data_IF_920124009255
#
_entry.id   IF_920124009255
#
_cell.length_a   1.000
_cell.length_b   1.000
_cell.length_c   1.000
_cell.angle_alpha   90.00
_cell.angle_beta   90.00
_cell.angle_gamma   90.00
#
_symmetry.space_group_name_H-M   'P 1'
#
loop_
_entity.id
_entity.type
_entity.pdbx_description
1 polymer ?
#
# COMPACT_ATOMS: atom_id res chain seq x y z
N UNK A 1 20.75 5.99 13.68
CA UNK A 1 19.39 5.81 13.54
C UNK A 1 18.13 5.24 14.42
N UNK A 2 18.00 4.06 14.60
CA UNK A 2 16.86 3.50 15.45
C UNK A 2 17.18 4.09 16.81
N UNK A 3 18.18 4.07 17.25
CA UNK A 3 18.18 4.87 18.95
C UNK A 3 17.99 6.58 18.48
N UNK A 4 18.66 7.16 17.47
CA UNK A 4 18.53 8.48 16.88
C UNK A 4 16.91 8.57 17.24
N UNK A 5 16.59 8.17 16.34
CA UNK A 5 14.36 8.33 16.09
C UNK A 5 13.62 7.83 16.84
N UNK A 6 14.39 7.38 18.12
CA UNK A 6 13.43 6.84 19.37
C UNK A 6 12.26 7.29 20.05
N UNK A 7 12.84 9.24 20.12
CA UNK A 7 11.19 9.74 20.38
C UNK A 7 10.02 9.68 19.46
N UNK A 8 10.64 9.88 17.84
CA UNK A 8 9.59 9.42 16.88
C UNK A 8 8.72 8.77 17.28
N UNK A 9 9.40 7.00 17.11
CA UNK A 9 8.91 5.84 17.01
C UNK A 9 7.97 5.53 18.41
N UNK A 10 8.44 5.99 19.14
CA UNK A 10 7.58 6.14 20.39
C UNK A 10 6.57 6.58 20.41
N UNK A 11 6.69 7.95 19.56
CA UNK A 11 5.04 8.37 19.36
C UNK A 11 4.45 7.78 18.43
N UNK A 12 4.84 7.30 17.27
CA UNK A 12 3.86 6.29 15.93
C UNK A 12 3.48 4.82 17.15
N UNK A 13 4.20 4.28 17.83
CA UNK A 13 3.76 3.45 19.11
C UNK A 13 2.79 4.16 20.34
N UNK A 14 2.36 5.04 20.60
CA UNK A 14 1.45 5.61 21.40
C UNK A 14 0.24 5.82 20.22
N UNK A 15 0.90 6.52 18.98
CA UNK A 15 -0.49 6.57 18.02
C UNK A 15 -1.14 5.29 17.41
N UNK A 16 -0.33 4.18 17.30
CA UNK A 16 -1.06 2.76 17.41
C UNK A 16 -1.82 2.33 18.26
N UNK A 17 -0.96 2.60 19.64
CA UNK A 17 -2.54 1.95 21.27
C UNK A 17 -3.39 3.03 20.95
N UNK A 18 -3.38 4.43 20.55
CA UNK A 18 -4.66 5.34 20.45
C UNK A 18 -5.48 5.01 19.61
N UNK A 19 -4.84 4.08 18.45
CA UNK A 19 -5.65 3.53 17.20
C UNK A 19 -6.81 2.43 17.65
N UNK A 20 -5.56 2.26 18.37
CA UNK A 20 -6.25 0.50 18.71
C UNK A 20 -7.45 0.20 19.44
N UNK A 21 -7.50 0.97 20.76
CA UNK A 21 -8.46 1.82 21.42
C UNK A 21 -9.25 2.59 21.37
N UNK A 22 -9.28 3.68 20.12
CA UNK A 22 -10.12 4.24 19.59
C UNK A 22 -11.01 3.16 18.77
N UNK A 23 -10.32 2.80 17.68
CA UNK A 23 -11.47 1.29 17.13
C UNK A 23 -11.93 0.07 18.00
N UNK A 24 -11.74 -0.14 19.00
CA UNK A 24 -12.45 -1.03 19.73
C UNK A 24 -13.28 -0.30 20.63
N UNK A 25 -13.23 0.94 21.07
CA UNK A 25 -14.29 1.46 21.71
C UNK A 25 -15.91 2.13 20.85
N UNK A 26 -15.68 2.62 19.29
CA UNK A 26 -16.36 2.79 18.46
C UNK A 26 -17.18 1.72 17.66
N UNK A 27 -16.48 0.57 17.54
CA UNK A 27 -16.92 -0.47 16.61
C UNK A 27 -18.30 -1.02 16.89
N UNK A 28 -18.31 -0.99 18.35
CA UNK A 28 -19.88 -1.43 18.78
C UNK A 28 -21.24 -0.80 18.55
N UNK A 29 -20.95 0.63 18.47
CA UNK A 29 -21.97 1.58 18.49
C UNK A 29 -21.75 1.97 16.61
N UNK A 30 -21.33 1.54 15.98
CA UNK A 30 -21.13 1.61 14.70
C UNK A 30 -21.84 0.47 13.81
N UNK A 31 -20.99 -0.71 14.40
CA UNK A 31 -21.93 -1.96 13.89
C UNK A 31 -23.30 -1.88 14.34
N UNK A 32 -24.36 -1.46 15.02
CA UNK A 32 -25.12 -1.36 15.92
C UNK A 32 -26.37 -0.37 14.58
N UNK A 33 -25.20 1.07 14.03
CA UNK A 33 -26.09 1.55 12.74
C UNK A 33 -25.96 1.34 11.86
N UNK A 34 -25.02 0.50 11.23
CA UNK A 34 -24.57 -0.08 10.27
C UNK A 34 -26.21 -1.09 9.79
N UNK A 35 -26.51 -2.09 11.19
CA UNK A 35 -27.11 -2.66 11.22
C UNK A 35 -28.29 -1.90 11.04
N UNK A 36 -28.89 -0.99 11.55
CA UNK A 36 -30.05 -0.38 11.82
C UNK A 36 -30.14 0.73 9.98
N UNK A 37 -29.09 0.66 9.14
CA UNK A 37 -29.01 1.34 7.83
C UNK A 37 -29.32 0.13 7.18
N UNK A 38 -29.30 -0.97 7.49
CA UNK A 38 -29.15 -1.70 6.18
C UNK A 38 -28.12 -2.41 5.75
N UNK A 39 -26.93 -2.01 6.07
CA UNK A 39 -25.50 -2.48 5.93
C UNK A 39 -24.91 -3.78 6.54
N UNK A 40 -25.28 -4.95 6.05
CA UNK A 40 -25.10 -6.04 6.76
C UNK A 40 -24.87 -7.56 5.86
N UNK A 41 -24.17 -8.30 5.69
CA UNK A 41 -24.43 -9.55 5.37
C UNK A 41 -24.49 -10.76 6.23
N UNK A 42 -24.38 -11.89 5.46
CA UNK A 42 -24.16 -13.44 5.94
C UNK A 42 -23.48 -13.69 6.27
N UNK A 43 -22.68 -14.97 7.47
CA UNK A 43 -21.48 -15.36 7.32
C UNK A 43 -22.37 -16.60 5.94
N UNK A 44 -21.50 -16.88 5.09
CA UNK A 44 -21.55 -17.86 4.10
C UNK A 44 -21.36 -19.43 4.22
N UNK A 45 -20.12 -19.34 5.28
CA UNK A 45 -19.80 -20.54 5.52
C UNK A 45 -20.76 -21.00 6.92
N UNK A 46 -21.63 -20.68 7.43
CA UNK A 46 -21.80 -21.29 9.11
C UNK A 46 -23.47 -21.49 8.48
N UNK A 47 -23.96 -21.14 7.06
CA UNK A 47 -24.99 -21.11 6.66
C UNK A 47 -25.50 -22.36 5.68
N UNK A 48 -26.47 -23.14 5.51
CA UNK A 48 -26.91 -23.82 4.15
C UNK A 48 -27.19 -23.04 3.50
N UNK A 49 -27.35 -22.87 1.78
CA UNK A 49 -28.21 -22.75 0.59
C UNK A 49 -29.41 -22.10 0.79
N UNK A 50 -30.21 -23.30 1.43
CA UNK A 50 -32.03 -22.90 1.43
C UNK A 50 -31.62 -21.72 2.79
N UNK A 51 -30.97 -21.77 3.56
CA UNK A 51 -31.03 -20.61 4.51
C UNK A 51 -30.76 -19.35 3.89
N UNK A 52 -29.30 -19.33 3.22
CA UNK A 52 -29.50 -17.92 2.47
C UNK A 52 -30.49 -17.53 1.75
N UNK A 53 -31.15 -18.78 0.91
CA UNK A 53 -32.34 -17.98 0.21
C UNK A 53 -33.54 -17.63 0.86
N UNK A 54 -33.56 -18.08 1.64
CA UNK A 54 -34.80 -17.64 2.86
C UNK A 54 -34.29 -16.58 3.68
N UNK A 55 -33.12 -15.85 4.18
CA UNK A 55 -32.56 -14.64 4.51
C UNK A 55 -32.90 -13.69 3.65
N UNK A 56 -32.36 -13.90 1.81
CA UNK A 56 -32.64 -13.06 0.68
C UNK A 56 -34.24 -12.62 0.23
N UNK A 57 -34.66 -13.77 0.75
CA UNK A 57 -36.16 -13.05 0.41
C UNK A 57 -36.87 -12.28 1.88
N UNK A 58 -36.37 -13.02 2.85
CA UNK A 58 -37.08 -11.95 3.98
C UNK A 58 -36.55 -10.32 3.92
N UNK A 59 -35.12 -10.57 3.60
CA UNK A 59 -34.66 -8.81 3.30
C UNK A 59 -35.76 -8.68 1.93
N UNK A 60 -35.62 -9.07 1.28
CA UNK A 60 -36.56 -8.19 0.01
C UNK A 60 -37.64 -8.03 0.33
N UNK A 61 -38.67 -8.73 1.18
CA UNK A 61 -40.06 -8.43 1.98
C UNK A 61 -39.84 -7.13 2.51
N UNK A 62 -38.61 -6.96 2.91
CA UNK A 62 -38.47 -5.98 4.40
C UNK A 62 -38.92 -6.12 5.57
N UNK A 63 -38.88 -7.97 5.90
CA UNK A 63 -39.15 -8.18 7.22
C UNK A 63 -37.81 -8.92 8.47
N UNK A 64 -37.04 -7.96 8.49
CA UNK A 64 -36.07 -7.82 9.04
C UNK A 64 -36.13 -7.46 10.83
N UNK A 65 -37.37 -7.33 11.14
CA UNK A 65 -37.19 -7.31 12.71
C UNK A 65 -37.95 -9.14 13.35
N UNK A 66 -37.90 -9.72 12.54
CA UNK A 66 -37.55 -11.24 13.31
C UNK A 66 -36.84 -11.31 13.72
N UNK A 67 -36.40 -12.32 15.13
CA UNK A 67 -35.31 -12.68 16.11
C UNK A 67 -34.37 -13.48 15.54
N UNK A 68 -34.84 -14.01 14.52
CA UNK A 68 -34.05 -15.61 13.95
C UNK A 68 -32.82 -14.45 12.95
N UNK A 69 -33.89 -13.71 12.38
CA UNK A 69 -33.47 -12.58 10.88
C UNK A 69 -31.53 -12.06 11.89
N UNK A 70 -32.25 -11.27 13.04
CA UNK A 70 -31.05 -10.65 13.35
C UNK A 70 -30.11 -11.38 13.86
N UNK A 71 -29.92 -12.57 14.47
CA UNK A 71 -29.29 -13.26 15.14
C UNK A 71 -28.60 -13.94 13.90
N UNK A 72 -29.03 -13.97 12.21
CA UNK A 72 -28.00 -14.25 11.38
C UNK A 72 -27.60 -12.91 10.63
N UNK A 73 -27.78 -11.88 11.33
CA UNK A 73 -27.26 -10.33 10.12
C UNK A 73 -25.98 -10.51 11.13
N UNK A 74 -24.60 -10.13 10.03
CA UNK A 74 -23.64 -9.55 10.29
C UNK A 74 -23.31 -8.50 9.70
N UNK A 75 -23.11 -6.98 10.81
CA UNK A 75 -22.99 -5.72 10.67
C UNK A 75 -21.96 -5.52 9.42
N UNK A 76 -21.81 -5.23 7.89
CA UNK A 76 -20.84 -4.87 7.33
C UNK A 76 -20.13 -3.53 7.02
N UNK A 77 -19.51 -3.91 6.07
CA UNK A 77 -18.93 -2.58 5.78
C UNK A 77 -17.88 -1.65 7.02
N UNK A 78 -17.25 -2.29 8.12
CA UNK A 78 -16.55 -2.05 9.15
C UNK A 78 -15.42 -0.98 8.82
N UNK A 79 -14.94 -1.27 7.68
CA UNK A 79 -13.52 -0.79 6.82
C UNK A 79 -14.01 0.75 6.99
N UNK A 80 -15.04 1.33 7.11
CA UNK A 80 -15.25 2.85 6.68
C UNK A 80 -14.81 3.70 8.19
N UNK A 81 -15.29 2.59 9.66
CA UNK A 81 -14.85 3.27 10.73
C UNK A 81 -13.31 3.03 11.41
N UNK A 82 -12.59 2.25 10.72
CA UNK A 82 -11.63 1.33 11.12
C UNK A 82 -10.85 2.72 10.18
N UNK A 83 -10.75 2.99 9.04
CA UNK A 83 -10.09 4.20 8.03
C UNK A 83 -10.51 5.04 8.59
N UNK A 84 -11.54 6.01 9.18
CA UNK A 84 -11.33 7.09 9.45
C UNK A 84 -10.97 7.15 11.09
N UNK A 85 -11.03 6.25 12.03
CA UNK A 85 -10.03 6.25 12.97
C UNK A 85 -8.43 6.64 12.67
N UNK A 86 -8.00 5.56 11.91
CA UNK A 86 -6.83 5.82 11.11
C UNK A 86 -6.38 7.02 10.48
N UNK A 87 -6.77 7.62 9.92
CA UNK A 87 -6.63 9.05 9.34
C UNK A 87 -6.98 10.45 10.01
N UNK A 88 -7.79 10.13 11.72
CA UNK A 88 -7.59 10.61 12.60
C UNK A 88 -6.38 10.77 13.00
N UNK A 89 -5.81 9.74 13.78
CA UNK A 89 -4.79 9.37 14.44
C UNK A 89 -3.27 10.04 13.34
N UNK A 90 -3.39 9.45 12.41
CA UNK A 90 -2.42 9.55 11.27
C UNK A 90 -1.90 11.28 11.15
N UNK A 91 -3.64 11.90 11.20
CA UNK A 91 -3.13 13.44 11.37
C UNK A 91 -3.21 14.14 12.38
N UNK A 92 -3.49 13.45 13.66
CA UNK A 92 -2.75 14.32 15.19
C UNK A 92 -1.16 14.20 15.08
N UNK A 93 -0.98 12.59 14.87
CA UNK A 93 0.71 12.49 15.08
C UNK A 93 1.41 12.98 13.89
N UNK A 94 1.14 13.87 12.58
CA UNK A 94 1.68 14.10 12.01
C UNK A 94 1.70 15.67 12.42
N UNK A 95 0.52 16.38 12.60
CA UNK A 95 0.55 17.18 13.52
C UNK A 95 1.47 17.85 14.88
N UNK A 96 1.53 16.85 15.97
CA UNK A 96 2.26 16.35 17.19
C UNK A 96 3.55 16.83 16.58
N UNK A 97 4.51 15.76 15.23
CA UNK A 97 5.64 15.56 15.19
C UNK A 97 5.87 17.25 14.43
N UNK A 98 5.46 17.91 14.17
CA UNK A 98 5.37 19.08 13.52
C UNK A 98 5.57 19.78 14.78
N UNK A 99 4.74 20.15 15.74
CA UNK A 99 5.21 21.14 16.92
C UNK A 99 5.79 20.53 17.82
N UNK A 100 6.10 19.27 17.93
CA UNK A 100 7.80 19.12 18.52
C UNK A 100 8.64 18.88 18.38
N UNK A 101 9.03 19.92 16.99
CA UNK A 101 10.71 20.19 16.12
C UNK A 101 10.91 18.77 15.72
N UNK A 102 10.31 17.57 15.32
CA UNK A 102 10.91 16.38 15.03
C UNK A 102 10.61 16.63 13.36
N UNK A 103 9.68 17.24 12.56
CA UNK A 103 9.91 18.03 11.42
C UNK A 103 10.78 18.99 11.05
N UNK A 104 11.59 18.69 10.08
CA UNK A 104 12.60 20.29 9.84
C UNK A 104 11.75 21.37 9.77
N UNK A 105 12.17 22.54 9.38
CA UNK A 105 11.54 23.50 8.33
C UNK A 105 11.76 23.59 7.13
N UNK A 106 10.74 24.01 6.61
CA UNK A 106 10.52 24.62 5.18
C UNK A 106 10.34 23.19 4.79
N UNK A 107 11.95 22.92 3.47
CA UNK A 107 11.94 21.88 2.12
C UNK A 107 12.35 20.93 2.98
N UNK A 108 13.09 20.51 4.56
CA UNK A 108 13.67 19.84 5.27
C UNK A 108 12.53 19.17 6.04
N UNK A 109 11.75 19.25 6.04
CA UNK A 109 10.34 18.22 6.77
C UNK A 109 10.18 16.79 6.10
N UNK A 110 10.46 15.91 6.42
CA UNK A 110 10.31 14.88 6.06
C UNK A 110 8.94 13.88 5.49
N UNK A 111 7.79 14.88 6.65
CA UNK A 111 6.49 14.94 6.07
C UNK A 111 5.44 16.01 5.56
N UNK A 112 6.55 16.73 4.82
CA UNK A 112 5.22 17.68 3.91
C UNK A 112 5.11 16.86 3.08
N UNK A 113 5.32 15.57 2.42
CA UNK A 113 5.00 14.82 1.14
C UNK A 113 3.77 13.69 1.52
N UNK A 114 3.42 14.00 2.81
CA UNK A 114 1.93 13.19 3.24
C UNK A 114 1.15 13.22 2.66
N UNK A 115 0.79 14.77 2.20
CA UNK A 115 -1.17 15.41 1.67
C UNK A 115 -1.36 14.25 0.67
N UNK A 116 -0.64 13.94 -0.38
CA UNK A 116 -0.93 13.37 -1.30
C UNK A 116 -1.41 11.63 -1.41
N UNK A 117 -0.35 11.24 -0.22
CA UNK A 117 -0.40 9.76 0.22
C UNK A 117 -1.44 9.58 0.93
N UNK A 118 -2.10 10.78 1.89
CA UNK A 118 -2.93 10.87 2.95
C UNK A 118 -4.53 11.00 1.58
N UNK A 119 -4.36 11.53 0.87
CA UNK A 119 -5.44 11.95 0.18
C UNK A 119 -5.91 10.90 -0.51
N UNK A 120 -4.66 9.85 -1.05
CA UNK A 120 -5.18 8.55 -1.80
C UNK A 120 -5.77 7.70 -0.96
N UNK A 121 -5.71 7.90 0.35
CA UNK A 121 -6.07 6.82 1.36
C UNK A 121 -7.79 6.91 1.49
N UNK A 122 -7.65 8.24 1.31
CA UNK A 122 -8.78 8.60 1.94
C UNK A 122 -9.94 8.72 0.66
N UNK A 123 -9.30 8.82 -0.31
CA UNK A 123 -10.27 8.48 -1.32
C UNK A 123 -10.62 7.09 -1.90
N UNK A 124 -9.76 6.74 -1.30
CA UNK A 124 -10.17 4.73 -1.90
C UNK A 124 -10.42 4.49 -0.58
N UNK A 125 -10.68 4.65 0.55
CA UNK A 125 -11.71 4.68 2.17
C UNK A 125 -12.93 4.85 1.65
N UNK A 126 -13.02 6.04 0.90
CA UNK A 126 -14.59 6.06 0.65
C UNK A 126 -15.16 5.81 -1.03
N UNK A 127 -14.05 5.28 -1.99
CA UNK A 127 -14.56 4.43 -2.94
C UNK A 127 -14.91 3.19 -2.31
N UNK A 128 -14.09 1.85 -1.53
CA UNK A 128 -14.44 1.36 -0.92
C UNK A 128 -15.84 1.13 -0.25
N UNK A 129 -15.87 2.29 0.76
CA UNK A 129 -17.69 2.43 0.87
C UNK A 129 -18.33 1.85 0.01
N UNK A 130 -18.33 3.37 -1.01
CA UNK A 130 -19.40 3.65 -1.97
C UNK A 130 -19.27 2.02 -2.80
N UNK A 131 -18.58 0.93 -2.95
CA UNK A 131 -18.58 0.08 -3.33
C UNK A 131 -19.45 -0.88 -2.99
N UNK A 132 -18.95 -0.66 -1.39
CA UNK A 132 -20.12 -1.39 -0.47
C UNK A 132 -21.30 -1.03 -0.02
N UNK A 133 -21.51 -0.09 -0.60
CA UNK A 133 -22.81 0.95 -0.37
C UNK A 133 -23.71 0.63 -2.25
N UNK A 134 -22.91 0.77 -2.71
CA UNK A 134 -23.91 0.85 -4.09
C UNK A 134 -23.43 -0.82 -5.59
N UNK A 135 -23.08 -1.47 -4.76
CA UNK A 135 -22.62 -2.80 -5.32
C UNK A 135 -21.86 -2.61 -6.94
N UNK A 136 -20.70 -1.53 -7.15
CA UNK A 136 -20.08 -1.42 -8.18
C UNK A 136 -19.94 -2.84 -9.33
N UNK A 137 -20.44 -2.81 -10.85
CA UNK A 137 -19.68 -3.66 -11.62
C UNK A 137 -18.20 -3.82 -11.24
N UNK A 138 -17.33 -5.27 -11.52
CA UNK A 138 -15.91 -5.14 -11.52
C UNK A 138 -15.22 -3.81 -12.65
N UNK A 139 -15.87 -3.76 -13.67
CA UNK A 139 -15.16 -2.73 -14.28
C UNK A 139 -14.82 -1.19 -14.26
N UNK A 140 -15.65 -1.01 -13.28
CA UNK A 140 -16.19 0.54 -12.58
C UNK A 140 -15.48 -0.01 -11.56
N UNK A 141 -14.79 -0.53 -10.83
CA UNK A 141 -14.10 -1.20 -10.23
C UNK A 141 -12.38 -0.38 -10.43
N UNK A 142 -11.91 -0.95 -11.14
CA UNK A 142 -10.63 -0.50 -12.16
C UNK A 142 -10.69 0.58 -12.32
N UNK A 143 -11.63 1.36 -12.41
CA UNK A 143 -11.50 2.55 -12.92
C UNK A 143 -11.48 3.17 -11.71
N UNK A 144 -12.25 3.37 -10.91
CA UNK A 144 -12.11 4.03 -9.31
C UNK A 144 -11.28 4.01 -8.43
N UNK A 145 -10.96 2.52 -8.58
CA UNK A 145 -9.11 2.47 -8.18
C UNK A 145 -8.53 3.02 -8.80
N UNK A 146 -7.92 3.12 -10.53
CA UNK A 146 -7.45 3.85 -10.76
C UNK A 146 -7.30 6.07 -10.79
N UNK A 147 -8.53 6.23 -10.53
CA UNK A 147 -8.99 7.58 -9.96
C UNK A 147 -8.44 7.67 -8.73
N UNK A 148 -8.57 6.88 -7.85
CA UNK A 148 -8.34 6.98 -6.41
C UNK A 148 -6.85 6.93 -6.27
N UNK A 149 -5.67 6.34 -7.11
CA UNK A 149 -4.59 6.49 -6.83
C UNK A 149 -4.09 8.02 -7.80
N UNK A 150 -5.05 8.59 -8.54
CA UNK A 150 -4.15 10.16 -8.87
C UNK A 150 -3.57 11.27 -8.05
N UNK A 151 -3.80 11.16 -6.35
CA UNK A 151 -3.33 12.47 -5.78
C UNK A 151 -1.85 11.85 -5.17
N UNK A 152 -1.72 10.11 -5.47
CA UNK A 152 -0.20 10.02 -4.94
C UNK A 152 0.37 10.14 -6.10
N UNK A 153 0.40 9.87 -7.11
CA UNK A 153 0.82 10.26 -8.70
C UNK A 153 0.91 11.78 -8.73
N UNK A 154 0.28 12.20 -8.49
CA UNK A 154 0.39 13.84 -8.93
C UNK A 154 1.19 14.12 -7.57
N UNK A 155 1.40 14.04 -6.67
CA UNK A 155 2.73 14.62 -5.61
C UNK A 155 3.68 13.24 -5.19
N UNK A 156 4.33 12.80 -6.30
CA UNK A 156 5.41 11.36 -6.02
C UNK A 156 6.41 12.46 -6.33
N UNK A 157 7.20 12.63 -5.09
CA UNK A 157 8.35 13.47 -5.88
C UNK A 157 9.73 12.65 -5.62
N UNK A 158 9.64 10.65 -5.60
CA UNK A 158 10.78 10.19 -5.82
C UNK A 158 11.30 9.81 -7.16
N UNK A 159 12.19 9.21 -7.18
CA UNK A 159 13.22 8.52 -8.59
C UNK A 159 11.99 7.84 -9.40
N UNK A 160 11.78 8.36 -10.71
CA UNK A 160 11.10 7.63 -11.86
C UNK A 160 12.32 6.18 -12.30
N UNK A 161 13.44 6.11 -11.53
CA UNK A 161 14.57 5.81 -12.53
C UNK A 161 14.50 3.99 -11.36
N UNK A 162 14.71 2.92 -12.10
CA UNK A 162 14.51 1.65 -11.43
C UNK A 162 15.79 0.78 -11.36
N UNK A 163 16.47 0.93 -10.53
CA UNK A 163 17.18 -0.66 -10.34
C UNK A 163 17.02 -1.97 -10.17
N UNK A 164 17.64 -2.05 -11.58
CA UNK A 164 17.35 -3.90 -11.78
C UNK A 164 17.83 -4.73 -10.48
N UNK A 165 16.72 -6.01 -10.10
CA UNK A 165 17.33 -6.95 -9.37
C UNK A 165 18.88 -7.89 -9.85
N UNK A 166 19.79 -7.72 -8.89
CA UNK A 166 21.22 -9.15 -9.54
C UNK A 166 20.89 -9.77 -9.84
N UNK A 167 19.79 -10.53 -9.72
CA UNK A 167 19.64 -12.13 -10.16
C UNK A 167 19.13 -12.22 -11.53
N UNK A 168 17.97 -10.88 -12.13
CA UNK A 168 18.15 -11.21 -13.17
C UNK A 168 19.19 -10.69 -14.10
N UNK A 169 19.84 -9.45 -13.66
CA UNK A 169 21.67 -9.15 -13.70
C UNK A 169 22.58 -10.43 -14.31
N UNK A 170 21.93 -11.40 -13.23
CA UNK A 170 23.24 -13.23 -13.49
C UNK A 170 22.41 -14.69 -14.38
N UNK A 171 21.01 -14.56 -13.67
CA UNK A 171 20.75 -15.61 -14.40
C UNK A 171 19.60 -15.71 -15.65
N UNK A 172 19.30 -14.21 -15.59
CA UNK A 172 18.53 -13.44 -17.39
C UNK A 172 19.54 -13.31 -18.39
N UNK A 173 20.92 -12.34 -17.91
CA UNK A 173 21.60 -11.99 -18.75
C UNK A 173 22.71 -13.00 -19.40
N UNK A 174 22.88 -14.92 -19.19
CA UNK A 174 23.11 -15.64 -20.14
C UNK A 174 23.15 -15.62 -21.31
N UNK A 175 21.45 -15.42 -21.53
CA UNK A 175 20.83 -15.34 -22.67
C UNK A 175 21.22 -13.96 -23.51
N UNK A 176 21.87 -13.24 -23.07
CA UNK A 176 22.51 -11.42 -22.80
C UNK A 176 23.45 -11.09 -23.05
N UNK A 177 24.57 -11.86 -23.95
CA UNK A 177 25.79 -11.87 -24.41
C UNK A 177 25.65 -10.30 -25.13
N UNK A 178 24.38 -11.13 -26.11
CA UNK A 178 24.00 -9.94 -27.19
C UNK A 178 23.26 -8.91 -26.55
N UNK A 179 22.19 -8.86 -25.62
CA UNK A 179 22.04 -7.97 -24.90
C UNK A 179 22.97 -6.72 -23.85
N UNK A 180 23.87 -7.09 -23.25
CA UNK A 180 24.66 -6.05 -22.62
C UNK A 180 25.50 -5.73 -23.79
N UNK A 181 25.94 -6.83 -24.40
CA UNK A 181 26.42 -5.87 -26.20
C UNK A 181 25.92 -4.58 -26.50
N UNK A 182 23.91 -4.96 -26.68
CA UNK A 182 23.10 -4.14 -27.14
C UNK A 182 23.06 -3.08 -26.34
N UNK A 183 23.02 -2.79 -24.85
CA UNK A 183 22.76 -1.96 -24.15
C UNK A 183 24.23 -0.74 -23.80
N UNK A 184 25.35 -1.87 -23.91
CA UNK A 184 26.43 -1.16 -24.18
C UNK A 184 26.53 -0.17 -25.26
N UNK A 185 26.11 -0.82 -26.38
CA UNK A 185 26.02 0.00 -27.72
C UNK A 185 24.81 0.67 -28.04
N UNK A 186 23.89 0.92 -26.97
CA UNK A 186 22.69 2.01 -27.03
C UNK A 186 23.43 3.02 -26.28
N UNK A 187 24.24 3.04 -25.10
CA UNK A 187 25.38 3.43 -23.91
C UNK A 187 26.43 4.53 -25.38
N UNK A 188 27.10 3.34 -25.78
CA UNK A 188 28.12 4.26 -27.03
C UNK A 188 27.64 4.68 -27.86
N UNK A 189 26.15 4.88 -28.13
CA UNK A 189 25.82 5.52 -29.61
C UNK A 189 25.35 7.18 -28.61
N UNK A 190 25.26 6.78 -27.56
CA UNK A 190 25.31 8.46 -26.70
C UNK A 190 25.99 9.34 -26.84
N UNK A 191 27.22 8.80 -27.27
CA UNK A 191 28.44 10.02 -27.47
C UNK A 191 28.40 10.84 -26.20
N UNK A 192 28.77 11.12 -24.75
CA UNK A 192 29.24 11.66 -23.71
C UNK A 192 29.43 11.50 -22.40
N UNK A 193 30.60 12.00 -21.86
CA UNK A 193 31.07 11.05 -20.61
C UNK A 193 30.29 11.07 -19.70
N UNK A 194 30.34 10.08 -18.44
CA UNK A 194 29.78 10.18 -16.96
C UNK A 194 29.61 10.83 -16.23
N UNK A 195 28.70 11.96 -16.52
CA UNK A 195 28.37 12.79 -15.61
C UNK A 195 26.99 12.58 -15.06
N UNK A 196 27.50 13.21 -13.63
CA UNK A 196 26.25 12.85 -11.93
C UNK A 196 24.94 13.18 -12.58
N UNK A 197 24.38 12.34 -12.24
CA UNK A 197 22.57 12.66 -11.89
C UNK A 197 22.25 13.85 -11.35
N UNK A 198 21.67 14.72 -11.55
CA UNK A 198 21.48 15.97 -10.57
C UNK A 198 19.67 15.24 -10.45
N UNK A 199 19.09 14.98 -8.98
CA UNK A 199 17.79 14.42 -8.69
C UNK A 199 17.79 16.06 -8.74
N UNK A 200 16.79 16.35 -8.82
CA UNK A 200 15.96 18.03 -9.16
C UNK A 200 14.67 17.52 -9.27
N UNK A 201 13.80 18.03 -8.10
CA UNK A 201 12.55 17.57 -8.45
C UNK A 201 11.72 18.22 -9.72
N UNK A 202 10.74 18.00 -9.77
CA UNK A 202 9.49 17.44 -10.58
C UNK A 202 8.58 18.76 -10.93
N UNK A 203 8.82 20.03 -11.89
CA UNK A 203 8.55 20.99 -12.46
C UNK A 203 7.98 20.85 -13.65
N UNK A 204 8.35 19.94 -14.59
CA UNK A 204 7.62 19.77 -15.81
C UNK A 204 8.72 18.31 -16.28
N UNK A 205 7.88 17.16 -15.87
CA UNK A 205 8.07 16.11 -16.63
C UNK A 205 7.90 15.74 -18.17
N UNK A 206 7.14 17.22 -19.10
CA UNK A 206 7.21 16.80 -20.80
C UNK A 206 8.23 17.65 -20.84
N UNK A 207 9.35 18.25 -20.10
CA UNK A 207 10.86 18.63 -20.75
C UNK A 207 11.58 18.02 -20.73
N UNK A 208 11.30 16.67 -19.99
CA UNK A 208 12.13 15.66 -20.04
C UNK A 208 12.34 14.63 -21.17
N UNK A 209 10.89 14.42 -21.16
CA UNK A 209 10.49 13.42 -23.00
C UNK A 209 10.96 14.41 -23.82
N UNK A 210 11.49 15.46 -23.90
CA UNK A 210 11.45 15.97 -25.41
C UNK A 210 13.26 16.30 -25.54
N UNK A 211 14.14 16.00 -23.59
CA UNK A 211 15.59 16.43 -24.46
C UNK A 211 16.46 15.08 -24.34
N UNK A 212 17.02 14.62 -25.25
CA UNK A 212 17.33 13.30 -25.53
C UNK A 212 18.03 12.89 -24.40
N UNK A 213 18.37 12.05 -23.81
CA UNK A 213 19.04 11.88 -22.51
C UNK A 213 18.96 9.88 -22.40
N UNK A 214 20.13 10.05 -21.88
CA UNK A 214 20.24 8.39 -21.63
C UNK A 214 19.36 7.67 -20.94
N UNK A 215 18.77 6.60 -21.16
CA UNK A 215 17.53 5.42 -20.70
C UNK A 215 18.48 4.39 -20.10
N UNK A 216 20.02 3.99 -20.24
CA UNK A 216 20.31 2.80 -19.04
C UNK A 216 21.71 3.09 -18.71
N UNK A 217 21.99 3.59 -17.12
CA UNK A 217 23.48 3.19 -17.07
C UNK A 217 23.61 1.90 -16.50
N UNK A 218 24.81 1.45 -16.98
CA UNK A 218 25.29 0.05 -16.42
C UNK A 218 26.48 0.28 -15.45
N UNK A 219 26.61 -0.24 -14.44
CA UNK A 219 27.68 0.14 -13.29
C UNK A 219 29.09 -0.99 -13.69
N UNK A 220 30.29 -0.82 -13.48
CA UNK A 220 31.20 -1.84 -13.85
C UNK A 220 30.68 -2.97 -12.82
N UNK A 221 29.58 -3.26 -11.93
CA UNK A 221 29.42 -4.37 -11.02
C UNK A 221 27.96 -5.15 -12.00
N UNK A 222 27.83 -4.71 -12.67
CA UNK A 222 27.00 -5.07 -13.91
C UNK A 222 25.27 -4.91 -13.33
N UNK A 223 25.27 -4.18 -12.54
CA UNK A 223 23.84 -2.97 -11.88
C UNK A 223 23.59 -2.12 -12.88
N UNK A 224 22.49 -2.25 -13.36
CA UNK A 224 21.33 -1.66 -14.57
C UNK A 224 20.94 -0.69 -13.83
N UNK A 225 20.50 0.30 -14.18
CA UNK A 225 19.67 1.55 -13.92
C UNK A 225 19.02 1.90 -14.90
N UNK A 226 17.53 1.88 -15.21
CA UNK A 226 16.67 2.19 -16.28
C UNK A 226 15.85 3.22 -15.82
N UNK A 227 15.82 4.36 -16.83
CA UNK A 227 14.78 5.52 -16.73
C UNK A 227 13.48 4.91 -17.54
N UNK A 228 12.59 4.92 -16.80
CA UNK A 228 11.30 4.65 -16.72
C UNK A 228 10.34 5.64 -17.15
N UNK A 229 10.45 7.08 -16.50
CA UNK A 229 9.68 8.62 -16.70
C UNK A 229 8.04 7.92 -16.05
N UNK A 230 7.31 8.68 -16.83
CA UNK A 230 5.82 8.22 -17.12
C UNK A 230 5.51 7.05 -16.58
N UNK A 231 6.35 5.97 -17.34
CA UNK A 231 5.73 4.39 -17.12
C UNK A 231 5.75 4.10 -16.18
N UNK A 232 6.95 4.28 -15.06
CA UNK A 232 7.24 4.40 -13.38
C UNK A 232 5.86 4.78 -13.02
N UNK A 233 5.11 5.95 -13.42
CA UNK A 233 3.59 6.34 -12.60
C UNK A 233 2.91 5.48 -12.83
N UNK A 234 2.67 5.29 -13.97
CA UNK A 234 1.67 3.75 -14.40
C UNK A 234 2.27 2.70 -13.90
N UNK A 235 3.13 2.19 -13.05
CA UNK A 235 3.49 0.82 -12.51
C UNK A 235 2.85 1.26 -10.50
N UNK A 236 3.72 2.35 -10.32
CA UNK A 236 2.51 3.24 -8.99
C UNK A 236 1.26 3.25 -8.82
N UNK A 237 0.69 3.59 -10.29
CA UNK A 237 -0.82 3.12 -10.16
C UNK A 237 -1.23 1.40 -10.10
N UNK A 238 -0.54 1.41 -11.02
CA UNK A 238 -1.20 -0.83 -10.56
C UNK A 238 -1.00 -1.40 -9.55
N UNK A 239 0.75 -1.24 -9.21
CA UNK A 239 0.87 -1.41 -7.58
C UNK A 239 -0.44 -1.08 -6.73
N UNK A 240 -0.96 0.20 -6.45
CA UNK A 240 -2.07 0.58 -5.94
C UNK A 240 -3.29 -0.12 -5.96
N UNK A 241 -3.88 -0.24 -7.70
CA UNK A 241 -4.94 -1.43 -7.85
C UNK A 241 -4.60 -2.71 -7.56
N UNK A 242 -3.46 -3.05 -7.68
CA UNK A 242 -3.06 -4.84 -7.35
C UNK A 242 -3.30 -4.82 -5.70
N UNK A 243 -2.56 -4.05 -5.05
CA UNK A 243 -3.00 -4.12 -3.41
C UNK A 243 -4.02 -4.24 -2.67
N UNK A 244 -5.30 -2.90 -3.13
CA UNK A 244 -6.33 -3.24 -3.16
C UNK A 244 -6.98 -4.39 -3.66
N UNK A 245 -7.14 -4.60 -4.92
CA UNK A 245 -7.75 -5.84 -5.26
C UNK A 245 -7.34 -7.17 -5.06
N UNK A 246 -6.17 -7.55 -4.56
CA UNK A 246 -5.53 -8.71 -4.54
C UNK A 246 -5.87 -9.02 -2.99
N UNK A 247 -5.81 -8.24 -2.06
CA UNK A 247 -6.59 -8.37 -1.05
C UNK A 247 -8.22 -8.85 -1.10
N UNK A 248 -8.79 -8.35 -1.43
CA UNK A 248 -10.40 -7.83 -1.78
C UNK A 248 -10.40 -9.61 -2.61
N UNK A 249 -9.83 -10.22 -3.36
CA UNK A 249 -10.31 -11.43 -3.89
C UNK A 249 -9.66 -12.81 -3.08
N UNK A 250 -8.97 -12.69 -2.21
CA UNK A 250 -8.30 -13.60 -1.38
C UNK A 250 -9.24 -12.97 0.16
N UNK A 251 -10.29 -13.11 0.05
CA UNK A 251 -11.39 -12.66 1.22
C UNK A 251 -12.73 -14.06 1.10
N UNK A 252 -13.26 -13.93 1.70
CA UNK A 252 -14.55 -15.03 2.24
C UNK A 252 -14.39 -15.70 3.46
N UNK A 253 -13.45 -15.97 4.39
CA UNK A 253 -13.44 -16.70 5.36
C UNK A 253 -12.87 -15.82 6.42
N UNK A 254 -13.38 -15.84 7.59
CA UNK A 254 -13.54 -15.13 8.68
C UNK A 254 -12.26 -14.82 9.40
N UNK A 255 -11.37 -13.21 9.21
CA UNK A 255 -10.86 -12.99 9.52
C UNK A 255 -9.38 -12.82 8.72
N UNK A 256 -9.54 -13.07 7.39
CA UNK A 256 -8.17 -13.48 6.87
C UNK A 256 -7.99 -12.36 5.52
N UNK A 257 -9.09 -11.21 5.74
CA UNK A 257 -8.29 -9.95 5.24
C UNK A 257 -7.79 -9.38 6.19
N UNK A 258 -8.18 -9.26 7.37
CA UNK A 258 -7.64 -8.40 8.10
C UNK A 258 -6.39 -8.97 8.49
N UNK A 259 -6.36 -10.67 8.70
CA UNK A 259 -5.18 -10.87 9.36
C UNK A 259 -3.77 -10.88 7.80
N UNK A 260 -4.45 -11.09 6.77
CA UNK A 260 -3.26 -11.25 6.26
C UNK A 260 -2.58 -9.37 5.76
N UNK A 261 -3.63 -8.95 5.82
CA UNK A 261 -2.89 -6.99 6.23
C UNK A 261 -1.87 -6.82 7.31
N UNK A 262 -2.27 -7.69 8.14
CA UNK A 262 -1.60 -7.52 9.42
C UNK A 262 -0.39 -8.17 9.04
N UNK A 263 -0.02 -9.36 9.00
CA UNK A 263 1.40 -10.25 8.80
C UNK A 263 2.10 -9.01 7.83
N UNK A 264 1.19 -8.40 6.59
CA UNK A 264 2.08 -7.55 5.81
C UNK A 264 2.78 -6.53 6.23
N UNK A 265 1.98 -5.81 7.03
CA UNK A 265 2.04 -4.83 7.87
C UNK A 265 3.15 -5.07 8.57
N UNK A 266 3.51 -6.18 9.54
CA UNK A 266 4.41 -6.44 10.52
C UNK A 266 5.90 -6.41 9.57
N UNK A 267 5.70 -7.43 8.84
CA UNK A 267 6.72 -7.93 8.05
C UNK A 267 7.25 -6.15 6.97
N UNK A 268 6.55 -5.53 6.63
CA UNK A 268 6.65 -3.90 6.24
C UNK A 268 7.82 -3.42 7.20
N UNK A 269 7.06 -2.87 8.65
CA UNK A 269 7.44 -2.43 9.21
C UNK A 269 9.33 -3.37 10.06
N UNK A 270 9.23 -4.58 9.84
CA UNK A 270 10.41 -5.28 10.39
C UNK A 270 11.07 -4.69 8.93
N UNK A 271 10.79 -4.76 8.15
CA UNK A 271 12.25 -4.63 7.13
C UNK A 271 12.62 -3.22 7.24
N UNK A 272 11.29 -2.36 7.62
CA UNK A 272 12.11 -0.56 7.88
C UNK A 272 13.00 -0.07 8.81
N UNK A 273 12.64 -0.97 9.90
CA UNK A 273 13.15 -0.93 11.35
C UNK A 273 14.81 -1.54 11.03
N UNK A 274 14.83 -2.55 9.75
CA UNK A 274 16.24 -3.30 9.51
C UNK A 274 17.02 -2.44 8.73
N UNK A 275 16.11 -1.72 7.87
CA UNK A 275 16.67 -0.99 6.59
C UNK A 275 17.22 0.74 7.39
N UNK A 276 16.79 1.21 8.49
CA UNK A 276 16.94 2.04 9.29
C UNK A 276 18.30 1.74 9.98
N UNK A 277 18.76 0.34 10.44
CA UNK A 277 19.93 -0.26 11.08
C UNK A 277 20.91 -0.35 10.42
N UNK A 278 20.87 -0.95 9.01
CA UNK A 278 21.67 -0.90 7.91
C UNK A 278 22.66 -0.09 7.07
N UNK A 279 21.44 1.38 7.53
CA UNK A 279 22.21 2.15 6.84
C UNK A 279 23.45 3.17 8.03
N UNK A 280 23.92 2.76 8.99
CA UNK A 280 24.87 3.21 10.19
C UNK A 280 25.64 2.33 9.76
N UNK A 281 25.41 1.25 9.19
CA UNK A 281 26.66 0.34 8.83
C UNK A 281 27.29 0.51 7.16
N UNK A 282 26.34 1.21 6.49
CA UNK A 282 26.93 1.50 4.99
C UNK A 282 28.07 2.22 4.64
N UNK A 283 27.87 3.35 5.69
CA UNK A 283 28.37 5.21 5.86
C UNK A 283 30.06 5.11 5.51
N UNK A 284 30.70 3.84 6.18
CA UNK A 284 32.42 3.94 5.71
C UNK A 284 33.09 3.17 4.92
N UNK A 285 32.19 2.05 4.03
CA UNK A 285 32.83 1.16 3.41
C UNK A 285 32.18 1.15 1.92
N UNK A 286 31.21 1.49 1.47
CA UNK A 286 30.79 1.54 0.22
C UNK A 286 30.83 2.72 -0.90
N UNK A 287 31.66 3.45 -0.18
CA UNK A 287 31.77 4.86 -0.98
C UNK A 287 33.29 4.79 -2.14
N UNK A 288 33.59 3.34 -2.22
CA UNK A 288 34.82 3.33 -3.27
C UNK A 288 34.55 2.36 -4.59
N UNK A 289 33.10 1.60 -4.47
CA UNK A 289 33.09 1.47 -6.09
C UNK A 289 31.77 1.46 -6.81
N UNK A 290 30.37 2.30 -6.02
CA UNK A 290 29.50 2.51 -6.72
C UNK A 290 28.51 3.51 -6.37
N UNK A 291 29.24 4.96 -6.45
CA UNK A 291 28.47 5.76 -6.10
C UNK A 291 27.28 6.28 -7.11
N UNK A 292 26.90 5.75 -8.12
CA UNK A 292 25.65 6.05 -9.11
C UNK A 292 24.60 4.85 -8.20
N UNK A 293 25.28 4.11 -7.74
CA UNK A 293 24.24 3.19 -7.59
C UNK A 293 23.64 3.24 -6.12
N UNK A 294 24.28 4.18 -5.10
CA UNK A 294 24.39 4.22 -4.18
C UNK A 294 23.57 5.74 -3.75
N UNK A 295 23.83 6.60 -4.70
CA UNK A 295 22.75 7.44 -4.93
C UNK A 295 21.02 7.20 -5.46
N UNK A 296 21.35 6.52 -6.21
CA UNK A 296 19.99 5.95 -7.02
C UNK A 296 19.72 5.37 -5.80
N UNK A 297 19.87 4.40 -4.64
CA UNK A 297 19.49 4.23 -3.52
C UNK A 297 19.14 4.84 -2.62
N UNK A 298 18.92 6.58 -2.53
CA UNK A 298 18.63 7.44 -1.82
C UNK A 298 17.88 6.62 -0.62
N UNK A 299 18.72 6.76 0.38
CA UNK A 299 18.40 5.60 1.77
C UNK A 299 18.12 6.28 3.32
N UNK A 300 18.08 7.50 3.14
CA UNK A 300 17.57 7.97 4.24
C UNK A 300 16.33 7.93 4.86
N UNK A 301 16.86 8.09 6.38
CA UNK A 301 16.28 7.27 7.45
C UNK A 301 14.56 8.02 7.25
N UNK A 302 14.07 8.86 6.69
CA UNK A 302 13.33 10.13 6.43
C UNK A 302 12.33 9.19 5.86
N UNK A 303 12.64 8.37 4.56
CA UNK A 303 11.74 7.50 4.08
C UNK A 303 11.29 6.27 4.71
N UNK A 304 11.84 5.65 5.95
CA UNK A 304 11.29 4.79 6.29
C UNK A 304 10.83 5.18 7.61
N UNK A 305 10.93 6.41 8.51
CA UNK A 305 9.92 6.81 9.11
C UNK A 305 8.77 7.52 8.72
N UNK A 306 8.76 7.57 7.49
CA UNK A 306 7.44 8.17 6.84
C UNK A 306 6.63 6.44 6.49
N UNK A 307 6.60 5.61 6.17
CA UNK A 307 6.63 4.98 6.45
C UNK A 307 6.01 3.69 7.43
N UNK A 308 6.14 4.03 8.52
CA UNK A 308 6.28 3.57 9.88
C UNK A 308 5.21 4.75 10.16
N UNK A 309 5.41 5.46 9.93
CA UNK A 309 4.35 6.31 10.72
C UNK A 309 2.51 6.02 10.10
N UNK A 310 2.90 5.82 8.61
CA UNK A 310 1.79 4.95 8.55
C UNK A 310 1.28 3.75 8.60
N UNK A 311 2.21 3.43 8.43
CA UNK A 311 2.31 1.80 9.53
C UNK A 311 1.57 1.32 10.71
N UNK A 312 2.44 1.87 11.81
CA UNK A 312 1.76 2.18 12.95
C UNK A 312 0.71 2.09 13.56
N UNK A 313 -0.16 3.30 13.36
CA UNK A 313 -1.83 3.08 13.61
C UNK A 313 -2.68 2.25 12.44
N UNK A 314 -1.86 1.68 11.28
CA UNK A 314 -2.84 0.81 10.41
C UNK A 314 -2.87 -0.45 11.52
N UNK A 315 -1.40 -0.80 11.66
CA UNK A 315 -1.67 -2.44 12.39
C UNK A 315 -2.93 -1.77 13.79
N UNK A 316 -2.71 -0.89 14.35
CA UNK A 316 -3.67 -0.45 16.11
C UNK A 316 -4.71 -0.60 15.35
N UNK A 317 -5.74 -0.12 14.38
CA UNK A 317 -7.18 -0.57 13.43
C UNK A 317 -6.81 -1.08 13.01
N UNK A 318 -5.97 -2.48 12.96
CA UNK A 318 -6.53 -3.34 12.07
C UNK A 318 -6.71 -4.33 13.20
N UNK A 319 -5.54 -4.61 14.41
CA UNK A 319 -5.83 -5.29 15.25
C UNK A 319 -7.25 -5.51 16.27
N UNK A 320 -7.78 -4.20 15.92
CA UNK A 320 -8.78 -3.55 16.95
C UNK A 320 -10.08 -4.47 15.79
N UNK A 321 -10.02 -4.07 14.62
CA UNK A 321 -10.69 -4.64 13.89
C UNK A 321 -11.04 -6.11 13.92
N UNK A 322 -9.38 -7.07 13.47
CA UNK A 322 -9.41 -8.33 13.54
C UNK A 322 -9.85 -9.24 14.87
N UNK A 323 -9.61 -8.32 16.09
CA UNK A 323 -10.81 -9.05 17.21
C UNK A 323 -12.68 -9.35 17.13
N UNK A 324 -12.57 -8.21 16.29
CA UNK A 324 -14.47 -8.11 16.11
C UNK A 324 -14.43 -9.62 14.85
N UNK A 325 -13.74 -9.14 14.39
CA UNK A 325 -13.61 -10.11 12.67
C UNK A 325 -13.07 -11.72 12.39
N UNK A 326 -12.18 -11.93 13.31
CA UNK A 326 -11.73 -13.35 13.57
C UNK A 326 -12.53 -14.09 13.96
N UNK A 327 -12.78 -15.60 13.59
CA UNK A 327 -13.78 -16.48 14.01
C UNK A 327 -14.10 -16.94 15.53
N UNK A 328 -15.41 -16.92 15.92
CA UNK A 328 -16.66 -16.46 14.42
C UNK A 328 -16.89 -14.87 14.83
N UNK A 329 -17.16 -14.71 12.99
CA UNK A 329 -16.98 -13.31 12.62
C UNK A 329 -18.28 -12.61 13.28
N UNK A 330 -18.26 -11.46 14.39
CA UNK A 330 -19.10 -10.49 14.46
C UNK A 330 -19.45 -8.93 13.92
N UNK A 331 -18.75 -9.38 13.11
CA UNK A 331 -19.04 -7.85 12.00
C UNK A 331 -18.08 -8.19 10.69
N UNK A 332 -18.57 -7.98 9.88
CA UNK A 332 -17.41 -8.18 8.62
C UNK A 332 -16.89 -6.35 7.93
N UNK A 333 -15.24 -6.42 7.10
CA UNK A 333 -14.87 -5.45 7.60
C UNK A 333 -15.26 -4.64 5.53
N UNK A 334 -15.94 -5.58 5.09
CA UNK A 334 -16.46 -4.81 3.32
C UNK A 334 -14.86 -4.66 2.64
N UNK A 335 -15.69 -4.08 1.29
CA UNK A 335 -14.74 -3.51 0.42
C UNK A 335 -13.99 -2.17 0.72
N UNK A 336 -14.54 -1.40 1.85
CA UNK A 336 -13.99 -0.67 2.53
C UNK A 336 -13.08 -0.67 3.19
N UNK A 337 -12.51 -1.97 3.92
CA UNK A 337 -11.43 -2.08 4.29
C UNK A 337 -10.41 -3.01 3.53
N UNK A 338 -10.94 -3.44 2.97
CA UNK A 338 -9.51 -3.83 1.37
C UNK A 338 -9.09 -3.24 0.67
N UNK A 339 -10.34 -2.54 0.28
CA UNK A 339 -9.93 -0.90 -0.42
C UNK A 339 -8.39 -0.11 0.08
N UNK A 340 -8.90 0.18 1.56
CA UNK A 340 -8.07 1.25 2.72
C UNK A 340 -6.96 0.25 2.89
N UNK A 341 -7.20 -0.82 3.39
CA UNK A 341 -5.77 -1.61 3.18
C UNK A 341 -4.86 -1.61 2.72
N UNK A 342 -5.23 -2.31 0.86
CA UNK A 342 -4.38 -2.06 -0.10
C UNK A 342 -3.68 -1.12 -0.29
N UNK A 343 -4.09 0.17 0.21
CA UNK A 343 -3.99 1.45 -0.17
C UNK A 343 -2.96 1.98 0.82
N UNK A 344 -3.26 1.60 1.82
CA UNK A 344 -2.18 1.92 2.95
C UNK A 344 -1.14 0.94 2.93
N UNK A 345 -0.67 0.24 2.40
CA UNK A 345 -0.11 -0.80 2.35
C UNK A 345 1.13 -0.22 0.84
N UNK A 346 0.36 -0.14 -0.09
CA UNK A 346 1.40 0.54 -1.18
C UNK A 346 1.48 1.43 -1.24
N UNK A 347 1.31 2.61 -0.45
CA UNK A 347 1.59 3.91 0.00
C UNK A 347 2.90 4.01 0.54
N UNK A 348 2.17 2.92 2.17
CA UNK A 348 3.70 3.07 2.48
C UNK A 348 4.99 2.53 2.29
N UNK A 349 4.66 1.32 0.99
CA UNK A 349 5.53 1.17 -0.07
C UNK A 349 6.45 2.19 -0.67
N UNK A 350 5.78 3.16 -1.30
CA UNK A 350 6.24 3.89 -2.47
C UNK A 350 6.67 4.63 -1.38
N UNK A 351 6.68 5.52 -0.25
CA UNK A 351 6.96 6.62 0.72
C UNK A 351 7.77 5.69 0.96
N UNK A 352 8.34 4.72 1.12
CA UNK A 352 9.72 3.96 2.04
C UNK A 352 10.38 3.44 1.03
N UNK A 353 10.36 3.53 -0.12
CA UNK A 353 11.16 3.01 -1.74
C UNK A 353 11.46 1.44 -1.26
N UNK A 354 10.46 0.90 -0.96
CA UNK A 354 10.13 -0.60 -0.75
C UNK A 354 9.39 -1.18 -1.80
N UNK A 355 8.38 -0.91 -2.92
CA UNK A 355 7.52 -0.86 -3.24
C UNK A 355 7.84 -3.07 -3.96
N UNK A 356 9.39 -2.74 -4.59
CA UNK A 356 9.77 -4.20 -4.87
C UNK A 356 9.83 -5.41 -3.94
N UNK A 357 10.31 -4.84 -2.29
CA UNK A 357 9.83 -5.80 -1.24
C UNK A 357 8.42 -6.11 -1.02
N UNK A 358 7.93 -4.93 -1.29
CA UNK A 358 6.02 -5.27 -0.73
C UNK A 358 5.76 -6.42 -1.78
N UNK A 359 6.04 -6.49 -3.16
CA UNK A 359 5.69 -7.21 -3.86
C UNK A 359 5.75 -8.56 -3.31
N UNK A 360 6.81 -8.92 -2.80
CA UNK A 360 7.63 -10.46 -2.18
C UNK A 360 6.91 -10.71 -0.56
N UNK A 361 6.11 -9.62 -0.11
CA UNK A 361 5.34 -10.09 1.08
C UNK A 361 3.70 -10.19 0.49
N UNK A 362 3.24 -10.09 -0.29
CA UNK A 362 2.20 -10.30 -1.22
C UNK A 362 2.34 -11.80 -2.21
N UNK A 363 3.39 -12.73 -1.76
CA UNK A 363 3.61 -13.76 -2.62
C UNK A 363 2.23 -14.23 -2.94
N UNK A 364 1.67 -14.65 -1.27
CA UNK A 364 0.38 -15.47 -1.43
C UNK A 364 -0.67 -14.83 -2.22
N UNK A 365 -1.09 -13.58 -2.30
CA UNK A 365 -1.82 -12.52 -2.98
C UNK A 365 -1.88 -12.51 -4.31
N UNK A 366 -0.26 -12.58 -4.67
CA UNK A 366 0.24 -12.37 -6.21
C UNK A 366 0.03 -14.33 -6.81
N UNK A 367 0.11 -14.97 -6.09
CA UNK A 367 -0.32 -16.44 -6.35
C UNK A 367 -1.94 -16.68 -6.76
N UNK A 368 -2.41 -16.34 -5.70
CA UNK A 368 -3.89 -16.33 -5.83
C UNK A 368 -4.32 -15.40 -7.32
N UNK A 369 -4.12 -14.43 -7.41
CA UNK A 369 -4.74 -13.44 -8.10
C UNK A 369 -3.94 -14.29 -9.48
N UNK A 370 -3.20 -14.45 -9.29
CA UNK A 370 -2.74 -15.28 -10.97
C UNK A 370 -3.52 -16.27 -11.10
N UNK A 371 -3.49 -17.42 -10.42
CA UNK A 371 -4.34 -18.43 -10.38
C UNK A 371 -5.66 -18.17 -10.50
N UNK A 372 -6.34 -17.06 -10.07
CA UNK A 372 -7.75 -16.54 -10.47
C UNK A 372 -7.87 -15.91 -11.73
N UNK A 373 -6.61 -15.46 -12.44
CA UNK A 373 -7.07 -15.08 -14.03
C UNK A 373 -7.65 -15.59 -14.97
N UNK A 374 -7.53 -16.57 -15.30
CA UNK A 374 -8.47 -17.22 -15.97
C UNK A 374 -9.72 -16.90 -15.55
N UNK A 375 -10.44 -17.54 -14.53
CA UNK A 375 -12.07 -16.81 -13.70
C UNK A 375 -12.02 -15.37 -13.91
N UNK A 376 -11.34 -14.76 -13.51
CA UNK A 376 -11.48 -12.83 -13.82
C UNK A 376 -11.72 -12.70 -15.37
N UNK A 377 -10.97 -13.28 -16.02
CA UNK A 377 -10.80 -12.71 -17.71
C UNK A 377 -11.83 -13.90 -18.19
N UNK A 378 -13.01 -14.66 -17.23
CA UNK A 378 -14.06 -15.68 -18.25
C UNK A 378 -13.57 -15.88 -19.20
N UNK A 379 -12.28 -16.70 -19.34
CA UNK A 379 -11.71 -17.88 -19.74
C UNK A 379 -12.43 -18.94 -19.28
N UNK A 380 -12.57 -19.11 -17.47
CA UNK A 380 -13.08 -20.23 -17.24
C UNK A 380 -14.26 -20.07 -16.26
N UNK A 381 -15.33 -20.70 -16.33
CA UNK A 381 -16.77 -20.18 -15.45
C UNK A 381 -16.01 -19.96 -14.17
#
# INVERSE_FOLDING_TARGET
>A
AVAAHAPVLGLILLGSIVAYVGTMRYIPNVARTLLERNIFGIDINKNTEEQRQKFAAKRRAGQTEEKEFQKQAIPESLGILVGAVYLSVVMVLTVCLRFLGAAGEGSDNPYASLPGPLMTITLMLLLGFVDDVLDVKWRHKIILTTLGSLPLIMTYDGSLSVLMPCVFGRFGLPTMNVTKKWLLGLAARQGEPTTTFRVTAPSTWFSYVVNHRSYVKVSESGTALIYLGPVYLVYLSMLCIFCTNSINILAGVNGVEVGQSIVIAVASVVYNLFQMRLERQARPALRSVDAAAADARDMTSDHQLRALLLLGPFIGVSLALWRYNRYPARVFVGDSYTYFAGTVLAVSSITGVYSKTLLLFFAPQVFNFIISLPQLFSIVP
#
